data_IF_598312283791
#
_entry.id   IF_598312283791
#
_cell.length_a   1.000
_cell.length_b   1.000
_cell.length_c   1.000
_cell.angle_alpha   90.00
_cell.angle_beta   90.00
_cell.angle_gamma   90.00
#
_symmetry.space_group_name_H-M   'P 1'
#
loop_
_entity.id
_entity.type
_entity.pdbx_description
1 polymer ?
#
# COMPACT_ATOMS: atom_id res chain seq x y z
N UNK A 1 4.76 33.06 -20.59
CA UNK A 1 4.76 34.39 -21.68
C UNK A 1 4.71 34.96 -23.17
N UNK A 2 5.83 34.39 -23.59
CA UNK A 2 6.04 34.48 -25.08
C UNK A 2 5.03 33.90 -26.40
N UNK A 3 4.35 32.43 -25.85
CA UNK A 3 3.23 32.16 -26.28
C UNK A 3 2.06 32.89 -26.91
N UNK A 4 1.86 33.92 -25.17
CA UNK A 4 0.62 34.60 -25.49
C UNK A 4 1.05 35.64 -26.32
N UNK A 5 2.15 36.14 -26.37
CA UNK A 5 2.61 37.07 -27.84
C UNK A 5 2.33 37.18 -28.68
N UNK A 6 2.24 35.67 -29.48
CA UNK A 6 2.32 35.09 -30.76
C UNK A 6 0.61 35.59 -31.12
N UNK A 7 0.55 36.40 -31.92
CA UNK A 7 -1.10 36.87 -32.55
C UNK A 7 -1.11 35.65 -33.48
N UNK A 8 -2.54 35.26 -33.91
CA UNK A 8 -3.44 34.24 -34.56
C UNK A 8 -3.06 33.92 -35.73
N UNK A 9 -2.18 35.25 -36.49
CA UNK A 9 -1.31 35.18 -37.78
C UNK A 9 0.11 34.37 -37.45
N UNK A 10 0.56 33.52 -36.25
CA UNK A 10 1.90 33.28 -36.20
C UNK A 10 1.75 32.02 -36.60
N UNK A 11 2.54 31.50 -37.66
CA UNK A 11 2.92 30.04 -38.19
C UNK A 11 3.24 28.87 -37.20
N UNK A 12 2.74 28.03 -37.76
CA UNK A 12 2.64 26.76 -36.59
C UNK A 12 4.17 26.07 -36.12
N UNK A 13 4.77 26.61 -37.25
CA UNK A 13 6.58 26.56 -37.14
C UNK A 13 7.12 27.65 -35.87
N UNK A 14 6.72 28.27 -35.79
CA UNK A 14 6.70 29.76 -34.91
C UNK A 14 6.52 28.95 -33.73
N UNK A 15 5.09 28.76 -33.22
CA UNK A 15 4.65 28.21 -32.31
C UNK A 15 5.52 26.83 -31.73
N UNK A 16 5.75 25.49 -32.46
CA UNK A 16 6.74 25.44 -32.17
C UNK A 16 8.09 25.46 -31.45
N UNK A 17 8.52 26.38 -32.01
CA UNK A 17 9.94 26.97 -31.91
C UNK A 17 9.68 27.80 -30.79
N UNK A 18 8.95 28.29 -30.32
CA UNK A 18 8.22 28.54 -28.86
C UNK A 18 8.09 28.04 -27.66
N UNK A 19 7.01 26.91 -28.04
CA UNK A 19 7.20 25.80 -27.40
C UNK A 19 8.69 25.32 -26.66
N UNK A 20 9.39 24.71 -27.94
CA UNK A 20 10.49 24.00 -27.77
C UNK A 20 11.72 25.03 -26.90
N UNK A 21 12.02 26.36 -26.97
CA UNK A 21 12.72 27.05 -26.48
C UNK A 21 11.81 27.20 -24.79
N UNK A 22 10.54 27.36 -24.91
CA UNK A 22 10.14 27.34 -23.45
C UNK A 22 10.59 26.20 -22.31
N UNK A 23 10.66 24.86 -22.90
CA UNK A 23 10.63 23.29 -22.45
C UNK A 23 12.15 23.60 -22.43
N UNK A 24 13.55 24.14 -23.23
CA UNK A 24 14.94 24.34 -23.30
C UNK A 24 15.07 25.14 -22.27
N UNK A 25 14.41 25.96 -21.89
CA UNK A 25 14.78 27.11 -20.36
C UNK A 25 14.39 26.48 -19.08
N UNK A 26 12.98 25.31 -19.29
CA UNK A 26 13.39 24.60 -17.54
C UNK A 26 14.62 23.64 -17.83
N UNK A 27 15.00 22.84 -18.95
CA UNK A 27 16.16 21.89 -18.88
C UNK A 27 17.18 22.88 -18.44
N UNK A 28 17.58 23.74 -18.77
CA UNK A 28 18.89 24.12 -18.61
C UNK A 28 18.66 24.90 -17.02
N UNK A 29 17.63 25.17 -16.54
CA UNK A 29 17.61 25.61 -15.24
C UNK A 29 17.48 24.06 -14.03
N UNK A 30 16.70 23.07 -15.02
CA UNK A 30 17.15 22.12 -14.48
C UNK A 30 18.71 21.63 -13.74
N UNK A 31 19.92 21.74 -15.40
CA UNK A 31 20.79 21.28 -15.45
C UNK A 31 21.77 22.08 -14.43
N UNK A 32 21.66 23.66 -14.17
CA UNK A 32 22.23 24.76 -12.98
C UNK A 32 21.63 24.18 -11.52
N UNK A 33 21.15 23.35 -11.48
CA UNK A 33 20.38 22.96 -10.13
C UNK A 33 21.44 22.38 -9.35
N UNK A 34 21.70 23.03 -7.92
CA UNK A 34 22.78 22.15 -7.11
C UNK A 34 22.30 20.67 -6.15
N UNK A 35 21.16 20.56 -6.25
CA UNK A 35 20.70 19.08 -5.94
C UNK A 35 20.03 18.76 -6.82
N UNK A 36 20.14 17.00 -7.25
CA UNK A 36 19.68 16.11 -7.90
C UNK A 36 18.46 15.80 -7.75
N UNK A 37 17.52 16.12 -6.53
CA UNK A 37 15.98 15.87 -6.15
C UNK A 37 15.45 17.53 -6.63
N UNK A 38 16.36 18.81 -6.93
CA UNK A 38 15.77 19.74 -7.26
C UNK A 38 15.87 19.44 -8.76
N UNK A 39 16.97 19.07 -9.54
CA UNK A 39 17.06 18.98 -11.01
C UNK A 39 15.70 17.94 -11.15
N UNK A 40 15.34 16.46 -10.74
CA UNK A 40 14.84 15.83 -10.76
C UNK A 40 13.29 17.27 -10.77
N UNK A 41 12.89 17.46 -9.86
CA UNK A 41 11.42 18.46 -9.74
C UNK A 41 11.82 19.56 -11.02
N UNK A 42 12.48 19.99 -11.13
CA UNK A 42 12.88 20.62 -12.52
C UNK A 42 12.34 20.10 -13.83
N UNK A 43 12.85 18.55 -13.97
CA UNK A 43 12.75 17.79 -15.11
C UNK A 43 11.53 17.36 -15.33
N UNK A 44 10.69 17.21 -14.04
CA UNK A 44 9.78 16.19 -13.88
C UNK A 44 8.55 17.87 -14.40
N UNK A 45 8.77 19.26 -14.13
CA UNK A 45 7.92 20.25 -14.97
C UNK A 45 8.16 20.51 -16.23
N UNK A 46 9.78 20.39 -16.63
CA UNK A 46 9.62 20.48 -18.30
C UNK A 46 9.06 19.57 -18.90
N UNK A 47 9.02 18.21 -18.59
CA UNK A 47 7.83 17.23 -18.96
C UNK A 47 6.51 17.48 -18.97
N UNK A 48 6.13 17.65 -18.04
CA UNK A 48 4.75 18.08 -17.92
C UNK A 48 4.28 19.30 -18.98
N UNK A 49 5.13 20.42 -18.87
CA UNK A 49 5.52 21.64 -20.36
C UNK A 49 5.05 20.76 -21.32
N UNK A 50 6.13 19.87 -22.03
CA UNK A 50 6.87 19.49 -23.29
C UNK A 50 5.49 18.44 -23.63
N UNK A 51 4.71 17.44 -22.46
CA UNK A 51 3.54 16.87 -22.91
C UNK A 51 2.19 17.65 -23.18
N UNK A 52 2.10 18.79 -22.66
CA UNK A 52 0.95 20.05 -22.67
C UNK A 52 1.31 20.71 -24.17
N UNK A 53 2.63 20.82 -24.63
CA UNK A 53 2.46 21.44 -26.17
C UNK A 53 2.72 20.13 -27.30
N UNK A 54 2.43 18.95 -26.83
CA UNK A 54 2.71 17.48 -27.96
C UNK A 54 3.86 17.37 -28.43
N UNK A 55 5.58 17.95 -27.84
CA UNK A 55 6.70 17.58 -28.26
C UNK A 55 7.39 16.56 -27.69
N UNK A 56 6.74 15.18 -28.37
CA UNK A 56 7.22 13.81 -27.35
C UNK A 56 8.65 13.27 -27.57
N UNK A 57 8.82 13.86 -28.43
CA UNK A 57 10.49 13.85 -28.50
C UNK A 57 11.32 14.42 -27.47
N UNK A 58 10.81 15.25 -27.16
CA UNK A 58 11.65 16.34 -25.66
C UNK A 58 10.65 15.70 -24.33
N UNK A 59 9.92 15.23 -24.52
CA UNK A 59 8.84 14.50 -23.65
C UNK A 59 9.98 13.05 -23.29
N UNK A 60 10.03 12.23 -24.18
CA UNK A 60 11.22 11.03 -24.39
C UNK A 60 12.60 11.28 -23.89
N UNK A 61 12.86 12.07 -23.97
CA UNK A 61 14.81 12.85 -23.67
C UNK A 61 14.32 13.46 -22.57
N UNK A 62 13.49 14.05 -22.09
CA UNK A 62 13.68 14.74 -20.59
C UNK A 62 13.24 13.73 -19.66
N UNK A 63 12.24 12.37 -20.05
CA UNK A 63 12.02 10.79 -19.13
C UNK A 63 13.63 10.18 -19.01
N UNK A 64 14.47 10.15 -20.00
CA UNK A 64 15.69 9.35 -20.18
C UNK A 64 16.39 10.25 -19.45
N UNK A 65 16.65 11.57 -18.98
CA UNK A 65 17.21 11.94 -17.92
C UNK A 65 16.80 11.76 -16.75
N UNK A 66 15.53 12.29 -16.43
CA UNK A 66 15.03 11.57 -15.21
C UNK A 66 15.61 9.84 -14.42
N UNK A 67 15.49 9.06 -15.62
CA UNK A 67 15.99 8.25 -15.45
C UNK A 67 17.50 7.58 -14.87
N UNK A 68 18.43 8.59 -15.55
CA UNK A 68 19.39 8.57 -15.05
C UNK A 68 19.78 8.79 -13.62
N UNK A 69 19.31 9.78 -12.82
CA UNK A 69 19.26 9.94 -12.02
C UNK A 69 18.67 9.02 -10.67
N UNK A 70 19.99 8.65 -10.00
CA UNK A 70 19.70 7.40 -9.13
C UNK A 70 18.82 7.98 -8.02
N UNK A 71 18.09 6.76 -7.40
CA UNK A 71 17.50 7.37 -6.27
C UNK A 71 18.38 7.76 -4.84
N UNK A 72 18.91 6.94 -5.06
CA UNK A 72 20.85 7.19 -4.15
C UNK A 72 21.18 8.95 -4.43
N UNK A 73 21.23 9.35 -5.46
CA UNK A 73 21.20 10.90 -5.87
C UNK A 73 20.55 11.70 -5.39
N UNK A 74 19.24 11.44 -5.02
CA UNK A 74 18.13 12.40 -4.58
C UNK A 74 18.51 12.74 -2.91
N UNK A 75 19.65 12.45 -2.57
CA UNK A 75 19.84 12.51 -1.42
C UNK A 75 18.45 12.57 -0.02
N UNK A 76 17.94 11.95 -0.36
CA UNK A 76 16.71 11.78 1.01
C UNK A 76 17.18 11.43 2.20
N UNK A 77 16.67 12.41 3.18
CA UNK A 77 17.00 12.21 4.41
C UNK A 77 15.80 11.59 5.10
N UNK A 78 16.48 10.29 5.58
CA UNK A 78 15.34 9.26 6.60
C UNK A 78 14.71 9.97 7.77
N UNK A 79 13.81 9.92 8.33
CA UNK A 79 13.50 10.48 9.99
C UNK A 79 12.81 9.07 10.14
N UNK A 80 13.83 8.69 11.16
CA UNK A 80 13.24 7.59 11.94
C UNK A 80 12.80 8.14 13.60
N UNK A 81 11.87 7.18 14.23
CA UNK A 81 11.19 8.09 15.54
C UNK A 81 11.39 6.72 16.29
N UNK A 82 12.34 6.25 17.36
CA UNK A 82 11.83 5.33 18.07
C UNK A 82 10.74 5.00 18.55
N UNK A 83 9.75 3.91 19.18
CA UNK A 83 8.56 3.38 19.84
C UNK A 83 9.17 2.10 20.27
N UNK A 84 9.25 2.37 21.80
CA UNK A 84 9.27 1.36 22.69
C UNK A 84 8.18 0.83 22.79
N UNK A 85 7.78 -0.61 22.93
CA UNK A 85 6.56 -1.22 23.40
C UNK A 85 7.36 -2.15 24.34
N UNK A 86 6.35 -2.10 25.53
CA UNK A 86 7.06 -2.94 26.85
C UNK A 86 6.50 -4.40 26.52
N UNK A 87 7.43 -5.10 27.04
CA UNK A 87 7.13 -6.68 26.47
C UNK A 87 6.24 -7.08 26.24
N UNK A 88 5.63 -7.06 27.59
CA UNK A 88 3.70 -7.42 28.19
C UNK A 88 2.81 -7.94 26.91
N UNK A 89 3.04 -6.23 26.27
CA UNK A 89 1.93 -6.16 25.26
C UNK A 89 1.94 -7.00 24.34
N UNK A 90 3.22 -6.53 23.85
CA UNK A 90 3.42 -8.03 22.64
C UNK A 90 3.08 -9.01 23.07
N UNK A 91 3.96 -9.74 24.16
CA UNK A 91 3.92 -10.88 25.04
C UNK A 91 2.32 -11.50 24.60
N UNK A 92 1.54 -10.60 25.77
CA UNK A 92 -0.21 -10.92 25.62
C UNK A 92 -0.89 -11.53 24.44
N UNK A 93 -0.62 -11.18 23.38
CA UNK A 93 -1.04 -10.94 22.09
C UNK A 93 -0.50 -12.42 21.21
N UNK A 94 0.74 -12.18 21.63
CA UNK A 94 1.96 -13.48 20.79
C UNK A 94 1.65 -14.80 21.61
N UNK A 95 1.26 -14.82 22.77
CA UNK A 95 0.91 -16.19 23.75
C UNK A 95 -0.17 -16.84 23.24
N UNK A 96 -1.22 -16.34 22.60
CA UNK A 96 -2.62 -16.89 21.97
C UNK A 96 -2.01 -17.53 21.29
N UNK A 97 -1.17 -17.18 20.02
CA UNK A 97 -1.14 -18.02 19.10
C UNK A 97 -0.22 -19.89 19.28
N UNK A 98 -0.16 -19.97 20.73
CA UNK A 98 1.02 -21.01 20.92
C UNK A 98 0.38 -21.62 22.05
N UNK A 99 -0.72 -21.11 22.37
CA UNK A 99 -1.31 -21.74 23.95
C UNK A 99 -2.14 -23.38 23.47
N UNK A 100 -2.04 -23.62 22.68
CA UNK A 100 -2.94 -24.84 22.27
C UNK A 100 -1.77 -25.89 22.23
N UNK A 101 -2.63 -27.44 21.86
CA UNK A 101 -1.84 -28.54 21.96
C UNK A 101 -1.31 -28.91 20.16
N UNK A 102 -1.53 -27.84 19.61
CA UNK A 102 -1.01 -27.65 18.10
C UNK A 102 -1.11 -26.72 17.26
N UNK A 103 -0.85 -26.78 16.14
CA UNK A 103 -0.24 -25.65 15.67
C UNK A 103 -1.81 -24.64 15.09
N UNK A 104 -2.64 -25.65 14.70
CA UNK A 104 -3.87 -25.47 14.02
C UNK A 104 -4.52 -24.21 14.47
N UNK A 105 -5.42 -24.22 15.75
CA UNK A 105 -5.73 -22.98 16.25
C UNK A 105 -4.82 -21.77 16.22
N UNK A 106 -3.54 -21.76 16.30
CA UNK A 106 -2.82 -20.17 16.05
C UNK A 106 -2.78 -19.93 14.15
N UNK A 107 -2.69 -20.56 13.68
CA UNK A 107 -3.31 -19.98 12.35
C UNK A 107 -4.43 -20.15 11.78
N UNK A 108 -4.99 -20.61 12.42
CA UNK A 108 -6.56 -20.48 12.90
C UNK A 108 -6.84 -18.89 12.95
N UNK A 109 -6.35 -18.52 14.24
CA UNK A 109 -6.66 -17.05 14.80
C UNK A 109 -5.37 -16.81 13.89
N UNK A 110 -4.86 -16.50 13.17
CA UNK A 110 -4.35 -15.53 12.01
C UNK A 110 -4.92 -15.22 11.11
N UNK A 111 -5.58 -16.37 10.55
CA UNK A 111 -6.27 -16.17 9.38
C UNK A 111 -7.87 -15.48 9.52
N UNK A 112 -8.09 -15.60 11.03
CA UNK A 112 -9.58 -14.86 11.24
C UNK A 112 -9.62 -13.70 12.05
N UNK A 113 -8.46 -13.59 12.62
CA UNK A 113 -8.32 -11.83 12.90
C UNK A 113 -9.29 -10.98 12.33
N UNK A 114 -10.22 -10.21 13.32
CA UNK A 114 -11.49 -9.45 12.73
C UNK A 114 -11.05 -8.26 12.21
N UNK A 115 -10.19 -7.49 12.79
CA UNK A 115 -9.61 -6.21 12.36
C UNK A 115 -8.90 -6.49 10.91
N UNK A 116 -8.68 -4.93 10.16
CA UNK A 116 -7.91 -5.21 9.29
C UNK A 116 -6.45 -4.80 9.76
N UNK A 117 -5.02 -5.47 9.69
CA UNK A 117 -3.70 -4.51 10.09
C UNK A 117 -3.65 -3.34 9.67
N UNK A 118 -4.29 -2.38 9.09
CA UNK A 118 -4.13 -0.87 9.17
C UNK A 118 -5.19 -0.45 10.00
N UNK A 119 -5.93 -0.88 10.70
CA UNK A 119 -7.09 -0.04 11.74
C UNK A 119 -7.97 0.26 10.98
N UNK A 120 -8.86 0.87 11.69
CA UNK A 120 -10.16 1.93 11.13
C UNK A 120 -9.61 3.24 10.47
N UNK A 121 -10.52 3.15 8.95
CA UNK A 121 -9.84 4.40 8.37
C UNK A 121 -11.11 5.45 9.36
N UNK A 122 -11.53 5.76 10.05
CA UNK A 122 -12.50 6.26 10.89
C UNK A 122 -11.54 7.24 11.85
N UNK A 123 -10.43 6.39 12.15
CA UNK A 123 -9.55 6.72 13.52
C UNK A 123 -8.31 7.57 12.57
N UNK A 124 -8.39 7.00 11.68
CA UNK A 124 -6.83 7.79 10.47
C UNK A 124 -7.71 9.22 9.77
N UNK A 125 -8.94 9.13 9.48
CA UNK A 125 -9.31 10.47 9.38
C UNK A 125 -9.31 11.62 10.04
N UNK A 126 -9.23 11.07 11.43
CA UNK A 126 -9.50 12.00 12.54
C UNK A 126 -7.97 11.92 12.78
N UNK A 127 -6.99 11.44 12.86
CA UNK A 127 -5.56 11.42 12.91
C UNK A 127 -5.38 12.83 12.13
N UNK A 128 -5.76 12.52 10.48
CA UNK A 128 -5.14 13.31 9.71
C UNK A 128 -5.97 14.72 9.78
N UNK A 129 -6.85 14.98 10.18
CA UNK A 129 -7.81 16.51 9.93
C UNK A 129 -6.79 16.76 11.49
N UNK A 130 -6.94 15.79 12.73
CA UNK A 130 -6.21 16.88 14.04
C UNK A 130 -4.70 17.03 13.71
N UNK A 131 -3.87 16.89 12.75
CA UNK A 131 -2.25 17.04 12.25
C UNK A 131 -2.41 18.30 11.44
N UNK A 132 -3.60 19.13 10.82
CA UNK A 132 -3.43 19.68 10.04
C UNK A 132 -2.51 21.09 10.36
N UNK A 133 -0.96 20.95 10.09
CA UNK A 133 -0.22 22.37 10.40
C UNK A 133 -0.14 23.26 9.28
N UNK A 134 -0.52 25.12 9.54
CA UNK A 134 -0.68 25.23 8.32
C UNK A 134 0.62 25.51 7.48
N UNK A 135 1.52 25.47 7.98
CA UNK A 135 2.91 25.05 7.26
C UNK A 135 3.42 24.43 6.31
N UNK A 136 2.28 23.05 6.04
CA UNK A 136 2.42 21.82 5.75
C UNK A 136 1.48 22.18 3.87
N UNK A 137 0.44 22.43 4.75
CA UNK A 137 -0.45 23.20 3.16
C UNK A 137 0.25 24.50 2.35
N UNK A 138 1.45 24.60 2.44
CA UNK A 138 2.34 25.63 1.83
C UNK A 138 3.07 24.80 0.76
N UNK A 139 4.12 23.55 1.58
CA UNK A 139 4.48 23.11 0.83
C UNK A 139 4.40 21.76 -0.05
N UNK A 140 4.34 21.91 -1.20
CA UNK A 140 4.11 20.50 -2.07
C UNK A 140 4.78 19.17 -1.83
N UNK A 141 3.77 18.61 -1.63
CA UNK A 141 4.50 16.93 -1.22
C UNK A 141 4.52 16.15 -2.84
N UNK A 142 5.54 15.64 -2.73
CA UNK A 142 6.02 14.89 -4.54
C UNK A 142 6.35 13.20 -3.65
N UNK A 143 5.45 12.26 -4.11
CA UNK A 143 5.59 10.68 -3.58
C UNK A 143 6.46 10.24 -4.66
N UNK A 144 7.97 9.57 -4.44
CA UNK A 144 8.68 9.45 -5.31
C UNK A 144 8.67 7.58 -4.64
N UNK A 145 8.91 6.96 -6.10
CA UNK A 145 8.74 5.52 -6.35
C UNK A 145 10.19 5.09 -5.56
N UNK A 146 10.47 3.73 -5.61
CA UNK A 146 11.67 3.04 -5.35
C UNK A 146 12.92 3.64 -6.36
N UNK A 147 12.21 3.41 -7.69
CA UNK A 147 13.35 3.85 -8.66
C UNK A 147 13.41 5.25 -8.87
N UNK A 148 13.48 6.42 -7.60
CA UNK A 148 13.85 7.61 -7.71
C UNK A 148 12.56 8.20 -8.58
N UNK A 149 11.97 7.97 -9.45
CA UNK A 149 11.05 8.68 -10.09
C UNK A 149 9.89 9.09 -9.65
N UNK A 150 9.31 10.23 -9.54
CA UNK A 150 7.99 11.58 -9.37
C UNK A 150 6.75 10.17 -9.77
N UNK A 151 5.71 9.55 -8.78
CA UNK A 151 4.96 8.97 -8.84
C UNK A 151 3.91 10.32 -9.03
N UNK A 152 3.47 10.65 -8.08
CA UNK A 152 2.45 11.53 -7.70
C UNK A 152 3.09 12.85 -6.98
N UNK A 153 2.13 13.72 -7.19
CA UNK A 153 2.23 15.19 -6.61
C UNK A 153 0.88 15.28 -6.00
N UNK A 154 0.84 15.33 -4.31
CA UNK A 154 -0.21 16.16 -4.05
C UNK A 154 -0.64 17.25 -4.50
N UNK A 155 -2.03 17.83 -5.26
CA UNK A 155 -2.13 19.19 -5.32
C UNK A 155 -3.56 19.60 -4.81
N UNK A 156 -4.52 18.45 -4.53
CA UNK A 156 -5.35 19.32 -3.83
C UNK A 156 -5.26 19.09 -2.07
N UNK A 157 -6.36 19.35 -1.55
CA UNK A 157 -6.75 19.07 0.14
C UNK A 157 -7.36 17.61 0.16
N UNK A 158 -7.61 16.98 -0.53
CA UNK A 158 -8.27 15.78 -0.73
C UNK A 158 -6.84 14.89 -1.19
N UNK A 159 -5.79 15.08 -2.09
CA UNK A 159 -5.09 14.27 -2.35
C UNK A 159 -4.22 14.08 -0.75
N UNK A 160 -3.98 15.11 -0.42
CA UNK A 160 -3.10 15.80 0.90
C UNK A 160 -3.81 14.33 2.11
N UNK A 161 -5.13 14.59 2.44
CA UNK A 161 -6.10 14.08 3.45
C UNK A 161 -6.00 12.56 2.52
N UNK A 162 -5.84 12.09 1.84
CA UNK A 162 -5.51 10.74 1.20
C UNK A 162 -4.54 10.15 2.18
N UNK A 163 -3.43 10.85 1.24
CA UNK A 163 -1.93 10.41 1.57
C UNK A 163 -1.47 10.59 3.36
N UNK A 164 -1.98 11.47 4.26
CA UNK A 164 -1.67 11.41 5.82
C UNK A 164 -2.79 10.03 6.07
N UNK A 165 -4.00 9.94 5.90
CA UNK A 165 -4.83 8.60 6.19
C UNK A 165 -3.54 7.72 5.75
N UNK A 166 -3.17 7.21 4.82
CA UNK A 166 -2.09 6.37 4.15
C UNK A 166 -0.78 6.20 5.02
N UNK A 167 -0.74 7.50 5.86
CA UNK A 167 0.58 7.43 6.37
C UNK A 167 0.29 7.25 7.81
N UNK A 168 -1.21 7.10 8.22
CA UNK A 168 -1.13 6.64 9.50
C UNK A 168 -1.66 4.78 9.56
N UNK A 169 -2.67 4.71 8.81
CA UNK A 169 -2.42 3.32 7.87
C UNK A 169 -0.93 2.66 7.84
N UNK A 170 0.06 2.83 7.23
CA UNK A 170 0.91 2.22 7.08
C UNK A 170 2.01 2.19 8.76
N UNK A 171 1.60 3.10 9.21
CA UNK A 171 2.33 2.79 10.67
C UNK A 171 1.28 1.55 11.93
N UNK A 172 0.07 1.85 11.55
CA UNK A 172 -0.73 0.70 12.03
C UNK A 172 -0.20 -0.79 11.58
N UNK A 173 -0.14 -0.78 10.15
CA UNK A 173 -0.60 -1.99 9.18
C UNK A 173 1.09 -2.61 9.48
N UNK A 174 2.11 -2.03 9.67
CA UNK A 174 3.70 -2.49 9.97
C UNK A 174 3.83 -3.09 11.50
N UNK A 175 3.54 -2.07 12.04
CA UNK A 175 3.16 -2.44 13.46
C UNK A 175 2.70 -3.94 14.22
N UNK A 176 1.28 -3.61 13.16
CA UNK A 176 0.38 -5.82 13.36
C UNK A 176 1.43 -6.29 12.66
N UNK A 177 1.87 -6.15 11.56
CA UNK A 177 3.08 -6.92 10.66
C UNK A 177 4.02 -7.19 11.12
N UNK A 178 4.70 -6.61 12.27
CA UNK A 178 5.59 -6.65 13.06
C UNK A 178 4.88 -8.34 13.99
N UNK A 179 3.56 -8.14 14.48
CA UNK A 179 3.14 -9.11 15.52
C UNK A 179 2.66 -9.95 14.90
N UNK A 180 2.39 -10.22 13.64
CA UNK A 180 1.73 -11.13 12.68
C UNK A 180 3.26 -12.00 12.43
N UNK A 181 4.50 -11.17 11.98
CA UNK A 181 5.62 -12.03 11.88
C UNK A 181 5.97 -12.78 12.92
N UNK A 182 5.70 -12.27 14.22
CA UNK A 182 6.31 -13.05 15.65
C UNK A 182 5.31 -13.96 16.09
N UNK A 183 3.83 -14.04 15.85
CA UNK A 183 2.63 -14.94 15.43
C UNK A 183 3.15 -16.27 14.43
N UNK A 184 3.70 -15.97 13.85
CA UNK A 184 4.03 -16.75 12.60
C UNK A 184 5.47 -17.46 13.33
N UNK A 185 6.37 -17.24 13.02
CA UNK A 185 7.72 -17.88 13.93
C UNK A 185 7.68 -18.55 15.18
N UNK A 186 6.75 -17.56 16.24
CA UNK A 186 6.57 -18.43 17.47
C UNK A 186 5.59 -19.76 16.84
N UNK A 187 5.00 -19.92 15.76
CA UNK A 187 4.34 -21.52 15.97
C UNK A 187 4.70 -21.91 15.57
N UNK A 188 5.71 -21.73 14.36
CA UNK A 188 7.08 -22.57 13.69
C UNK A 188 8.21 -23.11 14.94
N UNK A 189 8.58 -22.22 15.46
CA UNK A 189 9.44 -22.58 16.84
C UNK A 189 8.90 -23.81 17.70
N UNK A 190 7.62 -23.64 17.98
CA UNK A 190 7.15 -24.67 18.99
C UNK A 190 6.92 -25.92 18.00
N UNK A 191 5.90 -25.84 17.05
CA UNK A 191 4.94 -26.99 16.71
C UNK A 191 6.20 -27.45 15.59
N UNK A 192 7.33 -26.58 14.99
CA UNK A 192 7.91 -27.14 13.48
C UNK A 192 7.12 -26.39 12.25
N UNK A 193 7.77 -26.55 11.39
CA UNK A 193 6.86 -25.91 9.74
C UNK A 193 5.83 -27.26 9.61
N UNK A 194 4.93 -26.70 9.58
CA UNK A 194 3.28 -27.54 9.28
C UNK A 194 3.60 -27.87 7.17
N UNK A 195 3.35 -29.07 7.25
CA UNK A 195 3.34 -29.59 5.74
C UNK A 195 2.29 -29.05 4.81
N UNK A 196 2.59 -28.58 3.74
CA UNK A 196 2.33 -28.13 3.15
C UNK A 196 0.40 -28.00 2.65
N UNK A 197 -0.04 -29.63 2.48
CA UNK A 197 -1.26 -30.43 2.37
C UNK A 197 -2.11 -30.57 3.63
N UNK A 198 -1.37 -30.70 4.81
CA UNK A 198 -2.19 -30.18 6.14
C UNK A 198 -2.44 -29.27 6.23
N UNK A 199 -1.78 -27.81 5.92
CA UNK A 199 -2.12 -26.28 5.81
C UNK A 199 -3.17 -26.29 4.91
N UNK A 200 -3.11 -26.79 3.48
CA UNK A 200 -4.22 -27.04 2.41
C UNK A 200 -5.49 -26.85 2.87
N UNK A 201 -5.61 -28.61 3.50
CA UNK A 201 -6.63 -29.17 4.79
C UNK A 201 -7.42 -28.35 5.11
N UNK A 202 -6.29 -27.58 6.43
CA UNK A 202 -6.79 -26.89 7.49
C UNK A 202 -7.98 -25.54 6.96
N UNK A 203 -7.54 -24.69 5.80
CA UNK A 203 -7.40 -23.58 4.77
C UNK A 203 -8.99 -23.63 4.16
N UNK A 204 -8.94 -24.73 3.81
CA UNK A 204 -10.22 -26.05 2.94
C UNK A 204 -11.50 -25.62 4.43
N UNK A 205 -11.04 -26.45 5.60
CA UNK A 205 -12.32 -26.70 6.41
C UNK A 205 -12.33 -24.99 6.88
N UNK A 206 -11.37 -23.99 6.67
CA UNK A 206 -12.02 -22.54 7.62
C UNK A 206 -12.45 -21.84 6.36
N UNK A 207 -13.66 -22.37 5.37
CA UNK A 207 -14.07 -21.95 4.14
C UNK A 207 -13.82 -21.68 2.97
N UNK A 208 -12.74 -22.07 2.62
CA UNK A 208 -11.81 -21.67 0.97
C UNK A 208 -12.57 -22.42 0.04
N UNK A 209 -13.28 -21.92 -0.73
CA UNK A 209 -14.34 -22.32 -1.87
C UNK A 209 -13.51 -23.14 -3.22
N UNK A 210 -12.27 -21.87 -3.16
CA UNK A 210 -11.52 -23.22 -4.23
C UNK A 210 -9.90 -23.91 -3.65
N UNK A 211 -10.00 -24.73 -3.56
CA UNK A 211 -8.70 -26.00 -3.03
C UNK A 211 -7.38 -25.69 -3.83
N UNK A 212 -7.42 -25.17 -4.86
CA UNK A 212 -5.63 -24.29 -5.50
C UNK A 212 -6.07 -23.06 -4.72
N UNK A 213 -6.53 -22.17 -4.55
CA UNK A 213 -6.44 -21.19 -3.80
C UNK A 213 -5.86 -21.79 -2.40
N UNK A 214 -7.02 -22.37 -1.48
CA UNK A 214 -5.95 -22.89 -0.32
C UNK A 214 -4.91 -23.44 -0.76
N UNK A 215 -3.98 -24.33 -1.15
CA UNK A 215 -2.80 -24.87 -1.09
C UNK A 215 -1.99 -23.96 -1.85
N UNK A 216 -2.05 -22.53 -2.47
CA UNK A 216 -1.88 -21.09 -3.02
C UNK A 216 -1.23 -20.73 -1.89
N UNK A 217 -2.31 -20.40 -1.04
CA UNK A 217 -1.86 -19.61 0.43
C UNK A 217 -1.54 -20.93 1.69
N UNK A 218 -1.31 -22.02 1.36
CA UNK A 218 -0.21 -23.10 2.11
C UNK A 218 0.96 -22.67 1.85
N UNK A 219 1.26 -22.81 0.43
CA UNK A 219 2.79 -22.44 -0.38
C UNK A 219 3.36 -21.30 0.22
N UNK A 220 2.54 -19.79 0.27
CA UNK A 220 2.64 -18.84 0.72
C UNK A 220 2.80 -18.95 2.38
N UNK A 221 2.10 -19.62 3.48
CA UNK A 221 3.01 -19.89 4.57
C UNK A 221 4.00 -20.44 4.51
N UNK A 222 4.18 -21.46 3.53
CA UNK A 222 5.55 -22.35 3.85
C UNK A 222 6.59 -21.77 3.26
N UNK A 223 6.38 -21.02 2.28
CA UNK A 223 7.61 -20.04 2.12
C UNK A 223 8.05 -19.01 2.69
N UNK A 224 7.16 -18.35 3.76
CA UNK A 224 7.29 -17.46 4.84
C UNK A 224 7.75 -18.12 5.54
N UNK A 225 7.91 -18.98 6.52
CA UNK A 225 8.88 -19.65 7.68
C UNK A 225 9.98 -20.48 7.02
N UNK A 226 10.13 -20.64 5.70
CA UNK A 226 11.50 -21.24 5.19
C UNK A 226 12.17 -19.90 5.29
N UNK A 227 12.09 -18.38 5.50
CA UNK A 227 12.49 -17.43 5.02
C UNK A 227 12.40 -16.99 3.71
N UNK A 228 12.01 -17.84 3.03
CA UNK A 228 11.74 -17.13 1.16
C UNK A 228 10.74 -15.92 0.99
N UNK A 229 10.64 -14.99 2.09
CA UNK A 229 10.08 -14.19 1.25
C UNK A 229 8.98 -12.99 -0.37
N UNK A 230 10.57 -13.80 -0.84
CA UNK A 230 9.86 -13.08 -2.45
C UNK A 230 9.05 -14.54 -3.52
N UNK A 231 9.37 -15.84 -2.90
CA UNK A 231 8.65 -16.60 -3.35
C UNK A 231 7.27 -16.77 -2.78
N UNK A 232 7.04 -16.93 -1.48
CA UNK A 232 5.90 -16.52 -0.47
C UNK A 232 4.93 -15.07 -0.81
N UNK A 233 5.04 -13.95 -1.70
CA UNK A 233 4.36 -12.95 -1.68
C UNK A 233 4.31 -13.27 -3.14
N UNK A 234 5.17 -13.37 -4.43
CA UNK A 234 4.98 -14.06 -5.53
C UNK A 234 3.94 -14.67 -6.04
N UNK A 235 3.61 -15.59 -4.99
CA UNK A 235 3.07 -16.97 -5.27
C UNK A 235 1.24 -16.12 -4.86
N UNK A 236 1.23 -15.23 -3.75
CA UNK A 236 0.04 -15.45 -2.46
C UNK A 236 -0.44 -14.01 -3.51
N UNK A 237 0.01 -12.91 -4.44
CA UNK A 237 -0.38 -11.80 -4.85
C UNK A 237 -1.66 -11.92 -6.20
N UNK A 238 -1.13 -13.18 -7.05
CA UNK A 238 -1.73 -12.94 -7.83
C UNK A 238 -3.35 -13.94 -7.47
N UNK A 239 -3.10 -15.00 -6.11
CA UNK A 239 -4.52 -15.50 -5.98
C UNK A 239 -5.27 -14.45 -4.58
N UNK A 240 -4.80 -13.42 -4.72
CA UNK A 240 -6.14 -12.64 -4.20
C UNK A 240 -6.82 -11.85 -5.04
N UNK A 241 -5.91 -11.53 -5.99
CA UNK A 241 -7.18 -11.41 -7.49
C UNK A 241 -7.91 -12.09 -7.62
N UNK A 242 -7.47 -13.45 -7.66
CA UNK A 242 -8.58 -14.63 -7.86
C UNK A 242 -9.49 -15.55 -6.72
N UNK A 243 -8.78 -14.87 -5.90
CA UNK A 243 -10.10 -14.87 -5.19
C UNK A 243 -11.50 -13.84 -4.89
N UNK A 244 -10.91 -12.80 -4.95
CA UNK A 244 -11.99 -11.93 -5.14
C UNK A 244 -13.00 -12.03 -6.69
N UNK A 245 -12.47 -12.56 -7.26
CA UNK A 245 -12.82 -13.21 -8.34
C UNK A 245 -13.92 -13.85 -8.18
N UNK A 246 -13.84 -15.01 -7.44
CA UNK A 246 -14.34 -16.25 -7.03
C UNK A 246 -15.33 -16.16 -6.03
N UNK A 247 -15.19 -14.63 -5.10
CA UNK A 247 -15.92 -14.46 -3.98
C UNK A 247 -17.34 -13.50 -4.65
N UNK A 248 -16.78 -12.74 -5.83
CA UNK A 248 -17.78 -11.82 -6.37
C UNK A 248 -18.78 -13.21 -7.91
N UNK A 249 -18.18 -13.85 -8.29
CA UNK A 249 -18.88 -15.19 -8.69
C UNK A 249 -19.89 -15.78 -7.70
N UNK A 250 -19.59 -15.92 -6.25
CA UNK A 250 -20.16 -16.65 -5.49
C UNK A 250 -21.59 -15.56 -5.00
N UNK A 251 -21.28 -14.04 -5.04
CA UNK A 251 -22.59 -13.47 -5.35
C UNK A 251 -23.27 -13.29 -6.16
N UNK A 252 -23.16 -13.90 -6.96
CA UNK A 252 -23.81 -13.80 -8.03
C UNK A 252 -23.29 -12.52 -9.28
N UNK A 253 -22.46 -11.57 -8.99
CA UNK A 253 -21.69 -10.72 -9.66
C UNK A 253 -21.57 -10.63 -11.16
N UNK A 254 -22.22 -9.85 -11.71
CA UNK A 254 -21.48 -10.08 -13.41
C UNK A 254 -20.43 -9.43 -13.78
N UNK A 255 -19.03 -10.03 -13.29
CA UNK A 255 -17.90 -9.39 -13.58
C UNK A 255 -16.99 -9.35 -15.03
N UNK A 256 -17.39 -10.48 -15.72
CA UNK A 256 -17.03 -10.60 -16.51
C UNK A 256 -16.95 -9.79 -18.41
N UNK A 257 -16.72 -8.32 -18.81
CA UNK A 257 -16.71 -8.06 -19.68
C UNK A 257 -16.23 -9.19 -21.07
N UNK A 258 -17.51 -9.01 -21.80
CA UNK A 258 -17.86 -9.44 -22.93
C UNK A 258 -17.26 -8.53 -23.88
N UNK A 259 -16.60 -9.34 -24.80
CA UNK A 259 -15.71 -8.12 -25.90
C UNK A 259 -16.58 -7.81 -26.95
N UNK A 260 -16.19 -6.44 -27.30
CA UNK A 260 -17.26 -5.41 -28.03
C UNK A 260 -16.15 -5.18 -29.26
N UNK A 261 -16.72 -5.36 -30.13
CA UNK A 261 -16.10 -4.77 -31.55
C UNK A 261 -14.40 -5.41 -31.51
N UNK A 262 -13.82 -4.70 -31.39
CA UNK A 262 -12.27 -4.66 -31.07
C UNK A 262 -11.49 -4.87 -29.65
N UNK A 263 -12.78 -4.16 -28.91
CA UNK A 263 -11.73 -4.47 -27.20
C UNK A 263 -12.07 -5.78 -26.68
N UNK A 264 -11.07 -6.50 -26.64
CA UNK A 264 -11.09 -7.90 -26.28
C UNK A 264 -11.54 -8.11 -25.08
N UNK A 265 -12.74 -9.09 -24.44
CA UNK A 265 -13.38 -9.61 -23.25
C UNK A 265 -12.17 -9.70 -22.29
N UNK A 266 -12.77 -9.88 -21.01
CA UNK A 266 -12.21 -9.83 -20.44
C UNK A 266 -12.27 -9.88 -18.66
N UNK A 267 -11.84 -9.70 -17.99
CA UNK A 267 -11.86 -9.85 -16.03
C UNK A 267 -11.52 -8.40 -16.20
N UNK A 268 -12.12 -7.65 -15.51
CA UNK A 268 -11.80 -6.25 -14.69
C UNK A 268 -10.56 -6.60 -13.76
N UNK A 269 -9.63 -5.31 -13.42
CA UNK A 269 -8.34 -5.66 -12.76
C UNK A 269 -8.42 -4.98 -11.15
N UNK A 270 -8.21 -5.86 -10.34
CA UNK A 270 -8.47 -5.72 -8.89
C UNK A 270 -8.99 -4.45 -8.20
N UNK A 271 -8.30 -3.16 -9.01
CA UNK A 271 -9.37 -2.05 -8.12
C UNK A 271 -10.84 -2.23 -8.19
N UNK A 272 -11.21 -2.85 -9.63
CA UNK A 272 -12.86 -2.78 -10.08
C UNK A 272 -13.11 -3.82 -9.33
N UNK A 273 -12.46 -4.88 -8.46
CA UNK A 273 -12.84 -5.93 -8.37
C UNK A 273 -13.45 -5.54 -6.73
N UNK A 274 -12.34 -5.07 -6.20
CA UNK A 274 -12.58 -4.21 -4.11
C UNK A 274 -13.53 -3.22 -4.27
N UNK A 275 -13.44 -2.59 -6.01
CA UNK A 275 -14.81 -1.86 -5.77
C UNK A 275 -16.12 -2.24 -5.97
N UNK A 276 -16.58 -3.09 -6.41
CA UNK A 276 -17.78 -4.27 -6.51
C UNK A 276 -17.43 -5.13 -5.24
N UNK A 277 -16.52 -5.55 -4.44
CA UNK A 277 -16.61 -5.90 -3.10
C UNK A 277 -16.97 -5.08 -1.56
N UNK A 278 -16.22 -4.24 -2.29
CA UNK A 278 -16.34 -2.80 -1.24
C UNK A 278 -18.53 -2.95 -0.92
N UNK A 279 -19.13 -2.98 -2.34
CA UNK A 279 -20.67 -2.88 -2.24
C UNK A 279 -21.31 -3.71 -1.66
N UNK A 280 -20.54 -5.17 -1.73
CA UNK A 280 -21.72 -6.12 -1.82
C UNK A 280 -20.97 -7.24 -0.41
N UNK A 281 -19.91 -6.87 0.33
CA UNK A 281 -19.49 -7.60 1.08
C UNK A 281 -18.11 -7.67 1.80
N UNK A 282 -17.05 -6.51 1.63
CA UNK A 282 -16.52 -5.86 2.15
C UNK A 282 -16.79 -4.21 2.88
N UNK A 283 -16.11 -3.99 4.19
CA UNK A 283 -16.25 -2.86 5.00
C UNK A 283 -15.17 -2.14 4.64
N UNK A 284 -15.71 -0.87 5.18
CA UNK A 284 -15.15 0.18 4.13
C UNK A 284 -13.13 0.11 4.59
N UNK A 285 -13.26 -0.69 5.51
CA UNK A 285 -12.18 -0.93 6.63
C UNK A 285 -10.82 -1.71 6.24
N UNK A 286 -11.37 -3.17 5.57
CA UNK A 286 -11.06 -4.46 4.58
C UNK A 286 -10.68 -3.72 3.18
N UNK A 287 -11.43 -2.49 2.60
CA UNK A 287 -11.48 -2.57 1.78
C UNK A 287 -10.00 -1.59 1.22
N UNK A 288 -9.97 -0.23 2.03
CA UNK A 288 -8.67 0.62 2.22
C UNK A 288 -7.84 -0.66 2.23
N UNK A 289 -7.34 -1.39 3.40
CA UNK A 289 -6.30 -2.16 3.85
C UNK A 289 -6.25 -2.59 2.80
N UNK A 290 -6.78 -3.13 1.82
CA UNK A 290 -6.77 -4.44 0.58
C UNK A 290 -5.94 -3.34 -0.77
N UNK A 291 -6.81 -2.13 -0.96
CA UNK A 291 -6.39 -1.03 -2.00
C UNK A 291 -4.81 -0.28 -1.39
N UNK A 292 -4.40 -0.26 0.07
CA UNK A 292 -3.58 0.06 0.73
C UNK A 292 -2.53 -0.44 0.29
N UNK A 293 -2.42 -1.60 0.34
CA UNK A 293 -1.49 -2.76 0.57
C UNK A 293 -1.04 -3.18 -0.53
N UNK A 294 -1.76 -3.54 -1.82
CA UNK A 294 -1.79 -3.54 -3.23
C UNK A 294 -1.99 -2.91 -3.90
N UNK A 295 -2.55 -1.52 -3.98
CA UNK A 295 -2.54 -0.78 -5.10
C UNK A 295 -2.08 0.62 -4.80
N UNK A 296 -2.00 1.04 -5.95
CA UNK A 296 -1.52 2.67 -5.88
C UNK A 296 -2.23 3.82 -6.59
N UNK A 297 -2.03 4.82 -6.67
CA UNK A 297 -0.67 5.90 -5.88
C UNK A 297 -0.24 5.79 -4.72
N UNK A 298 -1.27 5.73 -3.80
CA UNK A 298 -1.41 6.04 -2.49
C UNK A 298 -1.36 5.23 -1.53
N UNK A 299 -0.41 4.31 -0.91
CA UNK A 299 -0.20 2.90 -0.67
C UNK A 299 0.91 2.62 -0.96
N UNK A 300 1.23 0.99 -0.34
CA UNK A 300 2.36 0.18 -0.91
C UNK A 300 2.67 0.31 -2.06
N UNK A 301 1.56 -0.41 -2.72
CA UNK A 301 1.27 -0.95 -4.23
C UNK A 301 1.92 -2.46 -4.46
N UNK A 302 1.97 -3.17 -3.52
CA UNK A 302 2.69 -3.93 -3.63
C UNK A 302 2.49 -4.97 -4.93
N UNK A 303 1.49 -5.50 -5.04
CA UNK A 303 1.14 -5.76 -6.42
C UNK A 303 1.86 -5.57 -7.61
N UNK A 304 2.25 -4.58 -7.82
CA UNK A 304 3.28 -3.89 -9.10
C UNK A 304 4.34 -3.76 -9.05
N UNK A 305 5.09 -3.29 -7.48
CA UNK A 305 6.45 -3.73 -7.72
C UNK A 305 6.66 -4.95 -7.40
N UNK A 306 6.30 -5.78 -7.16
CA UNK A 306 6.64 -7.43 -7.04
C UNK A 306 6.63 -8.10 -8.67
N UNK A 307 5.52 -6.96 -9.37
CA UNK A 307 5.32 -7.57 -11.08
C UNK A 307 6.00 -6.81 -11.65
N UNK A 308 6.65 -5.72 -11.24
CA UNK A 308 8.00 -5.16 -12.16
C UNK A 308 9.26 -5.16 -12.29
N UNK A 309 9.15 -6.24 -10.83
CA UNK A 309 11.21 -6.63 -10.21
C UNK A 309 11.24 -5.54 -9.44
N UNK A 310 10.53 -4.44 -8.83
CA UNK A 310 10.77 -3.30 -7.92
C UNK A 310 11.41 -3.86 -6.69
N UNK A 311 10.61 -5.06 -6.38
CA UNK A 311 10.94 -5.34 -4.80
C UNK A 311 11.57 -6.89 -4.71
N UNK A 312 12.79 -6.45 -4.49
CA UNK A 312 13.64 -8.66 -4.85
C UNK A 312 14.08 -8.50 -3.04
N UNK A 313 13.69 -8.08 -1.82
CA UNK A 313 14.04 -8.09 -0.74
C UNK A 313 12.20 -7.69 -0.03
N UNK A 314 11.49 -8.29 -0.11
CA UNK A 314 10.29 -8.04 0.09
C UNK A 314 10.17 -8.11 2.20
N UNK A 315 10.15 -7.29 2.92
CA UNK A 315 10.06 -7.37 4.62
C UNK A 315 9.10 -8.17 4.63
N UNK A 316 9.63 -8.75 6.18
CA UNK A 316 8.56 -9.88 6.44
C UNK A 316 7.56 -9.71 7.00
N UNK A 317 7.58 -8.27 7.81
CA UNK A 317 6.24 -7.72 8.11
C UNK A 317 5.13 -7.86 6.92
N UNK A 318 5.99 -7.49 5.70
CA UNK A 318 4.80 -7.24 4.13
C UNK A 318 4.54 -8.41 4.08
N UNK A 319 4.93 -9.52 4.10
CA UNK A 319 5.32 -10.57 3.41
C UNK A 319 3.79 -11.31 4.24
N UNK A 320 3.68 -10.72 6.09
CA UNK A 320 2.91 -11.67 6.97
C UNK A 320 1.48 -10.87 6.37
N UNK A 321 1.31 -9.32 6.49
CA UNK A 321 0.40 -8.50 5.69
C UNK A 321 -0.46 -9.40 4.12
N UNK A 322 0.47 -9.50 3.61
CA UNK A 322 0.37 -10.27 2.52
C UNK A 322 -0.74 -11.54 2.65
N UNK A 323 0.03 -12.83 3.10
CA UNK A 323 -0.74 -13.56 3.93
C UNK A 323 -1.66 -13.40 4.62
N UNK A 324 -2.19 -12.22 5.37
CA UNK A 324 -3.23 -12.29 6.06
C UNK A 324 -4.31 -11.62 4.89
N UNK A 325 -4.21 -10.99 4.28
CA UNK A 325 -5.09 -10.24 2.94
C UNK A 325 -5.94 -11.79 2.50
N UNK A 326 -4.83 -12.40 1.89
CA UNK A 326 -5.13 -14.14 1.05
C UNK A 326 -6.06 -14.63 1.98
N UNK A 327 -5.58 -14.49 3.21
CA UNK A 327 -5.88 -15.63 4.14
C UNK A 327 -7.79 -15.17 4.09
N UNK A 328 -8.28 -13.73 4.35
CA UNK A 328 -9.34 -13.04 4.21
C UNK A 328 -10.10 -13.89 3.18
N UNK A 329 -9.96 -13.00 2.00
CA UNK A 329 -10.57 -13.37 0.91
C UNK A 329 -10.52 -14.97 -0.09
N UNK A 330 -9.41 -15.52 0.64
CA UNK A 330 -9.61 -17.21 0.36
C UNK A 330 -10.64 -17.79 1.11
N UNK A 331 -10.95 -17.63 2.64
CA UNK A 331 -11.59 -17.99 3.18
C UNK A 331 -13.13 -17.94 3.72
N UNK A 332 -13.23 -16.32 2.99
CA UNK A 332 -14.32 -15.87 2.78
C UNK A 332 -15.62 -16.38 1.99
N UNK A 333 -16.96 -17.16 2.79
CA UNK A 333 -17.53 -17.93 2.38
C UNK A 333 -19.03 -16.91 2.06
N UNK A 334 -19.39 -17.05 1.51
CA UNK A 334 -21.23 -16.55 1.00
C UNK A 334 -21.89 -17.23 1.95
N UNK A 335 -22.80 -16.71 3.05
CA UNK A 335 -23.44 -17.50 4.33
C UNK A 335 -25.05 -17.21 3.04
N UNK A 336 -25.58 -18.32 2.85
CA UNK A 336 -26.39 -18.62 1.99
C UNK A 336 -27.94 -18.16 1.97
N UNK A 337 -28.09 -16.87 3.31
CA UNK A 337 -29.25 -16.41 3.36
C UNK A 337 -29.32 -15.24 3.74
N UNK A 338 -28.22 -14.62 3.42
CA UNK A 338 -28.14 -12.88 3.73
C UNK A 338 -27.99 -12.17 3.00
N UNK A 339 -28.44 -11.03 1.84
CA UNK A 339 -27.96 -10.06 1.13
C UNK A 339 -26.56 -9.19 1.75
N UNK A 340 -26.07 -9.71 3.01
CA UNK A 340 -24.75 -8.86 3.23
C UNK A 340 -24.16 -10.38 4.22
N UNK A 341 -23.07 -10.50 3.20
CA UNK A 341 -21.96 -11.20 3.97
C UNK A 341 -21.77 -11.43 4.81
N UNK A 342 -22.26 -11.74 6.11
CA UNK A 342 -21.16 -11.29 7.92
C UNK A 342 -20.53 -12.16 7.49
N UNK A 343 -19.15 -11.77 7.22
CA UNK A 343 -17.95 -12.56 7.26
C UNK A 343 -17.38 -13.08 8.35
N UNK A 344 -17.98 -13.01 9.16
CA UNK A 344 -17.32 -13.38 10.70
C UNK A 344 -18.56 -13.72 11.66
N UNK A 345 -18.88 -15.20 12.11
CA UNK A 345 -20.03 -15.18 13.63
C UNK A 345 -19.29 -14.23 14.17
N UNK A 346 -19.86 -13.21 15.23
CA UNK A 346 -19.52 -12.08 16.19
C UNK A 346 -18.81 -12.91 16.58
N UNK A 347 -17.33 -13.27 16.69
CA UNK A 347 -16.37 -13.13 18.21
C UNK A 347 -16.94 -12.05 19.03
N UNK A 348 -16.91 -12.19 20.57
CA UNK A 348 -17.41 -10.96 21.46
C UNK A 348 -15.89 -10.22 21.14
N UNK A 349 -16.05 -8.92 21.82
CA UNK A 349 -14.59 -8.53 22.05
C UNK A 349 -13.82 -9.20 22.92
N UNK A 350 -12.67 -9.17 22.88
CA UNK A 350 -11.78 -9.66 23.33
C UNK A 350 -11.59 -9.01 25.15
N UNK A 351 -12.21 -9.45 25.77
CA UNK A 351 -12.31 -8.65 27.41
C UNK A 351 -11.46 -8.92 28.32
N UNK A 352 -10.56 -8.26 28.80
CA UNK A 352 -9.50 -7.95 30.05
C UNK A 352 -8.32 -7.45 29.48
N UNK A 353 -7.16 -8.15 29.75
CA UNK A 353 -5.68 -7.57 29.67
C UNK A 353 -5.67 -6.87 27.98
N UNK A 354 -6.28 -8.07 27.34
CA UNK A 354 -6.46 -8.26 25.78
C UNK A 354 -6.95 -6.92 25.33
N UNK A 355 -8.17 -6.24 25.25
CA UNK A 355 -8.51 -4.80 25.49
C UNK A 355 -7.62 -4.22 26.09
N UNK A 356 -6.69 -4.35 26.75
CA UNK A 356 -5.89 -3.26 27.46
C UNK A 356 -4.61 -3.56 26.28
N UNK A 357 -4.26 -4.52 26.08
CA UNK A 357 -3.14 -4.52 24.82
C UNK A 357 -3.42 -4.05 23.39
N UNK A 358 -5.08 -4.31 23.08
CA UNK A 358 -5.22 -3.76 21.58
C UNK A 358 -5.07 -1.93 21.59
N UNK A 359 -5.75 -1.89 22.77
CA UNK A 359 -5.75 -0.19 23.50
C UNK A 359 -4.66 0.29 23.46
N UNK A 360 -3.72 -0.23 24.02
CA UNK A 360 -1.87 -0.05 23.85
C UNK A 360 -1.37 0.38 22.99
N UNK A 361 -1.77 -1.07 21.79
CA UNK A 361 -0.72 -0.84 20.56
C UNK A 361 -1.98 -0.18 19.91
N UNK A 362 -3.14 0.22 19.59
CA UNK A 362 -3.56 1.56 19.00
C UNK A 362 -3.33 2.81 19.39
N UNK A 363 -3.07 2.89 21.03
CA UNK A 363 -2.80 4.41 21.38
C UNK A 363 -1.33 4.70 21.18
N UNK A 364 -0.44 3.41 21.27
CA UNK A 364 1.07 3.46 21.14
C UNK A 364 1.65 3.65 19.56
N UNK A 365 0.52 3.29 18.21
CA UNK A 365 0.64 3.42 16.88
C UNK A 365 0.19 5.56 16.51
N UNK A 366 -1.15 5.49 17.31
CA UNK A 366 -1.17 6.70 17.35
C UNK A 366 -0.30 8.17 17.78
N UNK A 367 0.46 7.45 19.20
CA UNK A 367 1.65 7.71 19.55
C UNK A 367 2.39 8.18 18.59
N UNK A 368 2.62 6.99 17.86
CA UNK A 368 4.10 7.18 17.11
C UNK A 368 3.92 7.54 15.89
N UNK A 369 2.44 7.85 15.36
CA UNK A 369 1.60 8.68 13.97
C UNK A 369 2.28 10.31 14.30
N UNK A 370 2.03 10.36 16.29
CA UNK A 370 1.84 12.14 16.45
C UNK A 370 3.11 12.13 16.28
N UNK A 371 4.37 11.55 17.34
CA UNK A 371 5.53 11.93 17.18
C UNK A 371 6.19 12.10 15.75
N UNK A 372 5.76 11.31 14.85
CA UNK A 372 6.39 11.05 13.53
C UNK A 372 5.97 12.37 13.01
N UNK A 373 4.77 12.95 13.19
CA UNK A 373 4.25 14.43 12.99
C UNK A 373 5.19 15.75 13.18
N UNK A 374 5.46 15.46 14.29
CA UNK A 374 5.81 16.70 15.62
C UNK A 374 7.55 16.55 14.70
N UNK A 375 8.02 15.36 14.80
CA UNK A 375 9.19 15.37 14.04
C UNK A 375 9.98 15.93 12.88
N UNK A 376 8.48 15.40 11.89
CA UNK A 376 8.63 16.09 10.43
C UNK A 376 8.42 17.66 10.66
N UNK A 377 8.15 18.35 11.60
CA UNK A 377 7.67 19.89 11.84
C UNK A 377 8.46 20.50 12.11
N UNK A 378 9.21 19.46 13.20
CA UNK A 378 10.32 20.56 13.82
C UNK A 378 11.72 20.51 12.59
N UNK A 379 11.68 19.53 11.84
CA UNK A 379 12.35 19.61 10.88
C UNK A 379 12.60 20.37 9.95
N UNK A 380 11.40 20.87 9.51
CA UNK A 380 10.93 21.72 8.28
C UNK A 380 11.11 23.17 8.68
N UNK A 381 11.00 23.20 10.36
CA UNK A 381 11.02 24.39 11.05
C UNK A 381 12.97 24.97 11.20
N UNK A 382 13.61 23.76 11.19
CA UNK A 382 14.85 24.20 11.32
C UNK A 382 15.39 23.99 10.02
N UNK A 383 15.30 23.68 8.97
CA UNK A 383 15.71 23.93 7.81
C UNK A 383 15.88 25.17 7.23
N UNK A 384 14.71 26.09 7.71
CA UNK A 384 13.98 27.23 7.48
C UNK A 384 14.68 28.14 8.10
N UNK A 385 15.93 28.08 9.29
CA UNK A 385 16.26 29.19 10.04
C UNK A 385 17.81 28.55 9.56
N UNK A 386 18.41 27.98 8.29
CA UNK A 386 19.59 27.82 7.90
C UNK A 386 19.68 27.94 6.66
N UNK A 387 18.39 28.91 6.02
CA UNK A 387 18.38 29.48 4.56
C UNK A 387 17.88 30.93 4.98
N UNK A 388 17.63 31.35 5.57
CA UNK A 388 17.73 33.18 6.23
C UNK A 388 19.34 33.01 6.77
#
# INVERSE_FOLDING_TARGET
>A
MRRKLLGSSATNDERVAVDSDEVEAYIREADASPHPSVEMMRLEQAAKIATRRGLQNKVREIASRMQSISSEDLAMVTIRTPITLPAWVAEAVLDQFTQHADWRPGVTLFMEMEDPPSGRVSSHRTFATGNRDALRRVLQTVIISPSGLPRSTLVTEADEDRHEIATASRIYAETQGHLLVGALMRISEKYGIPDVDDLAALIVDRGASDTRLARSLAKGFHYFWIGDYEAAISIVIPKIEAAARDLLRALDEGIYRVQVSKDPGGYPGMYALFTELEKLALDEDWTWFLRWLLLGPIGLNLRNEVAHGFLCDPRPEHVALVLRAAAVLITAAPEAEQRHVDLFPALKPLSGVIGIADNALSALSGIGARLHALTLAQRLRLQRHNTD
#
